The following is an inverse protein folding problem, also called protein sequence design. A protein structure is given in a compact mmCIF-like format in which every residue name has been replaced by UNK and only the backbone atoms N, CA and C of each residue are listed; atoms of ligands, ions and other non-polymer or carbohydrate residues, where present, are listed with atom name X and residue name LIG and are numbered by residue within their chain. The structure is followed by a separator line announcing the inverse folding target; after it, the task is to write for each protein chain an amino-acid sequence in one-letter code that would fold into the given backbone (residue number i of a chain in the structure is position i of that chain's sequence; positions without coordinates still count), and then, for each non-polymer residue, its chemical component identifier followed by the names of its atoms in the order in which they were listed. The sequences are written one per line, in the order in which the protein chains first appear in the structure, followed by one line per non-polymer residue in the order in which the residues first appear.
data_IF_847342232408
#
_entry.id   IF_847342232408
#
_cell.length_a   1.000
_cell.length_b   1.000
_cell.length_c   1.000
_cell.angle_alpha   90.00
_cell.angle_beta   90.00
_cell.angle_gamma   90.00
#
_symmetry.space_group_name_H-M   'P 1'
#
loop_
_entity.id
_entity.type
_entity.pdbx_description
1 polymer ?
#
# COMPACT_ATOMS: atom_id res chain seq x y z
N UNK A 1 -19.07 -18.94 26.99
CA UNK A 1 -19.96 -18.07 26.91
C UNK A 1 -19.05 -16.31 26.41
N UNK A 2 -18.66 -16.16 25.31
CA UNK A 2 -18.43 -14.83 24.70
C UNK A 2 -18.87 -14.86 22.86
N UNK A 3 -19.55 -14.64 22.10
CA UNK A 3 -20.08 -14.76 21.33
C UNK A 3 -19.20 -13.71 20.81
N UNK A 4 -17.57 -13.77 20.02
CA UNK A 4 -17.17 -12.97 19.39
C UNK A 4 -17.93 -12.45 18.16
N UNK A 5 -18.65 -11.19 18.28
CA UNK A 5 -19.40 -10.57 17.24
C UNK A 5 -18.27 -10.09 16.18
N UNK A 6 -18.05 -10.98 15.30
CA UNK A 6 -17.48 -10.89 14.20
C UNK A 6 -18.76 -10.24 13.22
N UNK A 7 -18.08 -8.76 13.21
CA UNK A 7 -18.62 -7.30 12.74
C UNK A 7 -17.66 -7.76 11.41
N UNK A 8 -18.65 -8.67 10.17
CA UNK A 8 -18.32 -8.06 9.06
C UNK A 8 -17.82 -6.68 8.20
N UNK A 9 -16.47 -6.19 8.69
CA UNK A 9 -16.26 -4.69 7.90
C UNK A 9 -15.96 -5.28 6.61
N UNK A 10 -16.73 -4.56 6.13
CA UNK A 10 -16.39 -4.18 4.33
C UNK A 10 -14.76 -4.22 4.17
N UNK A 11 -13.78 -4.80 3.68
CA UNK A 11 -12.95 -4.52 4.02
C UNK A 11 -12.84 -4.51 2.09
N UNK A 12 -11.91 -3.23 1.65
CA UNK A 12 -12.09 -2.70 0.46
C UNK A 12 -10.37 -2.51 -0.14
N UNK A 13 -9.96 -2.98 -1.12
CA UNK A 13 -8.92 -2.25 -1.76
C UNK A 13 -8.73 -1.30 -1.85
N UNK A 14 -7.49 -0.07 -1.48
CA UNK A 14 -7.38 1.29 -1.47
C UNK A 14 -6.18 0.96 -2.18
N UNK A 15 -5.55 2.43 -2.69
CA UNK A 15 -4.17 3.10 -3.15
C UNK A 15 -3.64 4.10 -1.74
N UNK A 16 -2.91 3.76 -1.78
CA UNK A 16 -1.89 4.99 -0.66
C UNK A 16 -0.88 5.42 -1.27
N UNK A 17 -0.73 6.64 -1.45
CA UNK A 17 0.26 7.03 -1.70
C UNK A 17 1.44 7.32 -0.57
N UNK A 18 2.60 6.68 -0.88
CA UNK A 18 4.03 6.60 -0.10
C UNK A 18 5.03 7.71 -0.54
N UNK A 19 5.73 8.14 0.64
CA UNK A 19 7.34 8.85 0.81
C UNK A 19 8.29 8.69 -0.92
N UNK A 20 8.84 9.21 -1.25
CA UNK A 20 9.75 8.57 -2.30
C UNK A 20 10.91 7.48 -2.27
N UNK A 21 10.93 6.49 -2.77
CA UNK A 21 11.99 5.69 -2.12
C UNK A 21 11.11 4.51 -0.60
N UNK A 22 10.06 4.73 -0.47
CA UNK A 22 10.15 4.01 0.97
C UNK A 22 8.81 3.29 0.65
N UNK A 23 8.55 2.58 -0.50
CA UNK A 23 7.39 1.72 -1.10
C UNK A 23 8.02 0.59 -0.45
N UNK A 24 8.98 -0.13 -0.63
CA UNK A 24 9.36 -1.56 0.06
C UNK A 24 9.28 -1.99 1.53
N UNK A 25 9.82 -0.48 2.20
CA UNK A 25 9.54 0.21 3.50
C UNK A 25 8.34 -0.02 3.93
N UNK A 26 7.46 0.50 3.42
CA UNK A 26 5.80 0.74 3.71
C UNK A 26 5.18 -0.30 3.57
N UNK A 27 5.25 -0.95 2.44
CA UNK A 27 4.99 -2.48 2.75
C UNK A 27 5.62 -3.54 3.26
N UNK A 28 6.88 -3.88 3.98
CA UNK A 28 7.08 -4.41 4.88
C UNK A 28 6.78 -3.85 6.39
N UNK A 29 6.53 -2.79 6.40
CA UNK A 29 5.31 -2.23 8.20
C UNK A 29 4.03 -2.53 7.64
N UNK A 30 3.82 -2.42 6.51
CA UNK A 30 2.44 -3.08 6.54
C UNK A 30 1.82 -3.99 6.84
N UNK A 31 3.12 -5.53 6.10
CA UNK A 31 2.81 -6.78 6.63
C UNK A 31 3.36 -7.43 8.07
N UNK A 32 4.02 -6.78 8.96
CA UNK A 32 4.58 -6.29 9.78
C UNK A 32 3.32 -6.00 10.82
N UNK A 33 2.48 -5.26 10.25
CA UNK A 33 1.08 -4.83 11.16
C UNK A 33 -0.27 -6.37 10.81
N UNK A 34 -0.01 -7.06 9.93
CA UNK A 34 -0.94 -7.90 9.66
C UNK A 34 -2.10 -7.37 8.49
N UNK A 35 -1.32 -6.14 8.19
CA UNK A 35 -2.35 -5.49 6.77
C UNK A 35 -1.99 -5.99 5.30
N UNK A 36 -3.16 -6.87 4.67
CA UNK A 36 -3.25 -7.06 3.44
C UNK A 36 -2.77 -5.96 2.38
N UNK A 37 -1.03 -5.85 2.21
CA UNK A 37 -0.96 -4.86 0.94
C UNK A 37 -0.47 -5.67 -0.27
N UNK A 38 0.10 -4.70 -1.42
CA UNK A 38 0.35 -4.95 -2.62
C UNK A 38 0.81 -4.25 -3.34
N UNK A 39 2.37 -4.43 -3.72
CA UNK A 39 3.28 -3.25 -4.00
C UNK A 39 3.49 -3.90 -5.53
N UNK A 40 2.91 -3.32 -6.74
CA UNK A 40 3.42 -3.70 -8.05
C UNK A 40 5.15 -3.46 -8.36
N UNK A 41 5.99 -4.35 -8.23
CA UNK A 41 7.32 -4.11 -8.88
C UNK A 41 7.58 -5.03 -10.47
N UNK A 42 8.22 -4.89 -10.87
CA UNK A 42 8.99 -5.38 -12.14
C UNK A 42 10.39 -5.14 -12.04
N UNK A 43 11.14 -6.46 -12.61
CA UNK A 43 12.16 -6.91 -12.94
C UNK A 43 12.94 -6.12 -14.05
N UNK A 44 13.50 -5.00 -14.00
CA UNK A 44 13.97 -4.30 -14.96
C UNK A 44 15.59 -4.40 -15.51
N UNK A 45 16.11 -4.99 -16.78
CA UNK A 45 17.82 -4.82 -17.01
C UNK A 45 17.83 -3.23 -17.00
N UNK A 46 18.82 -2.71 -16.29
CA UNK A 46 19.28 -1.67 -16.17
C UNK A 46 20.95 -1.80 -16.96
N UNK A 47 20.84 -1.21 -17.30
CA UNK A 47 22.36 -0.88 -18.42
C UNK A 47 22.94 0.33 -17.73
N UNK A 48 24.10 0.52 -16.89
CA UNK A 48 25.28 0.97 -16.43
C UNK A 48 25.91 0.92 -17.95
N UNK A 49 26.98 2.38 -17.80
CA UNK A 49 28.43 2.79 -18.90
C UNK A 49 29.27 1.14 -18.62
N UNK A 50 29.77 0.39 -16.94
CA UNK A 50 30.11 -0.87 -16.90
C UNK A 50 29.40 -1.85 -17.18
N UNK A 51 28.05 -1.87 -16.61
CA UNK A 51 27.47 -3.71 -15.95
C UNK A 51 26.14 -3.18 -16.73
N UNK A 52 25.23 -4.39 -16.69
CA UNK A 52 23.72 -4.78 -17.00
C UNK A 52 23.70 -5.41 -15.50
N UNK A 53 22.91 -5.05 -14.99
CA UNK A 53 22.15 -5.32 -13.59
C UNK A 53 20.76 -5.50 -13.88
N UNK A 54 20.35 -6.65 -13.10
CA UNK A 54 19.12 -6.68 -12.58
C UNK A 54 18.57 -6.33 -11.65
N UNK A 55 17.33 -4.93 -11.52
CA UNK A 55 17.03 -4.21 -10.65
C UNK A 55 15.54 -4.53 -10.77
N UNK A 56 15.10 -4.29 -9.35
CA UNK A 56 13.24 -4.61 -8.73
C UNK A 56 13.04 -3.23 -8.19
N UNK A 57 12.02 -2.65 -9.48
CA UNK A 57 11.92 -1.29 -9.45
C UNK A 57 10.12 -1.40 -9.32
N UNK A 58 9.72 -0.44 -8.46
CA UNK A 58 8.05 -0.40 -8.87
C UNK A 58 7.23 0.30 -9.86
N UNK A 59 6.19 -0.53 -10.47
CA UNK A 59 5.62 -0.15 -11.70
C UNK A 59 5.11 1.13 -11.58
N UNK A 60 4.67 1.23 -10.48
CA UNK A 60 4.22 2.40 -9.94
C UNK A 60 4.71 3.38 -8.82
N UNK A 61 5.58 4.44 -9.31
CA UNK A 61 6.43 4.38 -8.49
C UNK A 61 5.07 5.99 -6.90
N UNK A 62 5.81 5.45 -5.84
CA UNK A 62 4.95 6.16 -4.62
C UNK A 62 3.69 5.66 -4.48
N UNK A 63 3.41 4.49 -4.77
CA UNK A 63 1.74 3.68 -4.69
C UNK A 63 2.20 2.65 -4.44
N UNK A 64 1.12 1.94 -3.22
CA UNK A 64 1.16 0.59 -2.48
C UNK A 64 -0.61 0.89 -2.11
N UNK A 65 -0.84 -0.49 -2.99
CA UNK A 65 -2.22 -0.89 -2.36
C UNK A 65 -2.34 -1.54 -1.54
N UNK A 66 -3.39 -1.39 -0.49
CA UNK A 66 -3.71 -2.28 0.81
C UNK A 66 -5.42 -2.66 0.89
N UNK A 67 -5.53 -3.72 1.24
CA UNK A 67 -6.91 -3.85 1.68
C UNK A 67 -7.17 -3.80 3.06
N UNK A 68 -8.23 -2.84 3.75
CA UNK A 68 -8.59 -2.50 4.88
C UNK A 68 -10.07 -2.04 4.78
N UNK A 69 -10.24 -2.48 5.90
CA UNK A 69 -11.18 -2.16 6.62
C UNK A 69 -11.33 -0.83 7.56
N UNK A 70 -12.69 0.17 7.88
CA UNK A 70 -12.35 1.64 7.88
C UNK A 70 -11.57 1.77 9.05
N UNK A 71 -11.86 0.77 9.98
CA UNK A 71 -10.65 1.17 11.56
C UNK A 71 -9.09 0.68 10.85
N UNK A 72 -9.10 0.20 10.61
CA UNK A 72 -7.70 -0.52 9.76
C UNK A 72 -7.00 0.75 8.86
N UNK A 73 -7.67 2.06 8.59
CA UNK A 73 -7.46 2.74 7.50
C UNK A 73 -6.15 4.09 8.35
N UNK A 74 -6.86 3.88 9.53
CA UNK A 74 -6.15 4.46 10.57
C UNK A 74 -4.79 4.12 10.68
N UNK A 75 -4.58 3.02 11.19
CA UNK A 75 -3.25 2.14 11.40
C UNK A 75 -2.15 2.56 10.33
N UNK A 76 -2.91 2.22 9.05
CA UNK A 76 -2.54 2.64 7.45
C UNK A 76 -1.54 3.95 7.48
N UNK A 77 -2.76 5.00 7.59
CA UNK A 77 -1.88 6.47 7.92
C UNK A 77 -0.84 6.69 9.14
N UNK A 78 -0.94 6.27 9.84
CA UNK A 78 -0.05 6.08 10.79
C UNK A 78 1.16 5.74 10.49
N UNK A 79 1.24 4.78 9.40
CA UNK A 79 2.24 4.22 9.07
C UNK A 79 3.67 5.24 8.88
N UNK A 80 4.76 5.09 9.08
CA UNK A 80 5.51 5.90 8.69
C UNK A 80 6.23 5.65 7.42
N UNK A 81 6.07 6.68 6.14
CA UNK A 81 5.84 6.75 5.12
C UNK A 81 5.17 6.81 4.27
N UNK A 82 3.58 6.63 4.44
CA UNK A 82 2.86 7.01 4.07
C UNK A 82 2.21 8.19 3.85
N UNK A 83 1.68 9.00 3.02
CA UNK A 83 1.35 10.28 2.83
C UNK A 83 -0.27 10.46 2.82
N UNK A 84 -0.68 9.92 2.00
CA UNK A 84 -2.11 9.96 1.95
C UNK A 84 -3.05 8.55 1.25
N UNK A 85 -4.59 8.61 1.40
CA UNK A 85 -5.03 7.74 0.87
C UNK A 85 -5.44 8.24 -0.62
N UNK A 86 -5.22 7.78 -1.70
CA UNK A 86 -5.53 7.85 -2.75
C UNK A 86 -7.18 8.50 -3.02
N UNK A 87 -7.59 9.75 -3.50
CA UNK A 87 -9.04 9.76 -3.57
C UNK A 87 -9.68 10.36 -5.05
N UNK A 88 -10.87 10.12 -5.37
CA UNK A 88 -11.44 10.51 -6.60
C UNK A 88 -11.81 11.97 -6.47
N UNK A 89 -11.70 12.71 -7.67
CA UNK A 89 -11.72 14.21 -7.79
C UNK A 89 -13.34 14.37 -7.56
N UNK A 90 -13.40 15.42 -6.28
CA UNK A 90 -15.09 16.11 -5.49
C UNK A 90 -15.20 14.67 -3.94
N UNK A 91 -14.44 13.63 -4.04
CA UNK A 91 -15.04 12.97 -2.96
C UNK A 91 -13.97 12.74 -1.91
N UNK A 92 -15.49 12.93 -0.52
CA UNK A 92 -14.30 12.90 0.91
C UNK A 92 -13.58 11.54 0.96
N UNK A 93 -14.15 10.77 0.32
CA UNK A 93 -13.95 9.10 1.01
C UNK A 93 -12.05 8.72 0.11
N UNK A 94 -11.36 8.00 0.77
CA UNK A 94 -10.90 6.94 0.48
C UNK A 94 -11.25 6.44 -1.48
N UNK A 95 -10.89 6.80 -2.39
CA UNK A 95 -10.75 5.55 -3.52
C UNK A 95 -10.65 4.23 -2.97
N UNK A 96 -12.02 3.74 -3.80
CA UNK A 96 -12.21 2.10 -3.53
C UNK A 96 -11.48 1.34 -4.76
N UNK A 97 -10.93 0.08 -5.16
CA UNK A 97 -10.82 -0.20 -6.15
C UNK A 97 -11.29 -1.40 -6.16
N UNK A 98 -12.28 -1.31 -6.96
CA UNK A 98 -12.87 -2.96 -7.11
C UNK A 98 -12.53 -3.95 -7.52
#
# INVERSE_FOLDING_TARGET
MAIDRQKTETVHWHAVFTASRAEKKVRDRLEELGVECFLPVQTVLRQWTYRKSRVVVPVIAGLVFVRVGRQEQVKVLQTKGVVAFLRLKGEAGAAVIP
#
